data_IF_964722473666
#
_entry.id   IF_964722473666
#
_cell.length_a   1.000
_cell.length_b   1.000
_cell.length_c   1.000
_cell.angle_alpha   90.00
_cell.angle_beta   90.00
_cell.angle_gamma   90.00
#
_symmetry.space_group_name_H-M   'P 1'
#
loop_
_entity.id
_entity.type
_entity.pdbx_description
1 polymer ?
#
# COMPACT_ATOMS: atom_id res chain seq x y z
N UNK A 1 -1.16 6.10 -22.16
CA UNK A 1 -0.01 5.42 -21.25
C UNK A 1 0.52 5.58 -20.71
N UNK A 2 0.07 5.71 -19.53
CA UNK A 2 0.32 6.62 -18.11
C UNK A 2 1.44 5.21 -17.73
N UNK A 3 2.44 4.87 -17.67
CA UNK A 3 3.22 3.52 -17.51
C UNK A 3 2.91 4.17 -15.66
N UNK A 4 2.69 3.18 -14.88
CA UNK A 4 2.88 2.94 -13.55
C UNK A 4 4.32 2.47 -13.34
N UNK A 5 5.36 4.14 -13.09
CA UNK A 5 6.88 3.65 -12.34
C UNK A 5 6.66 2.49 -11.90
N UNK A 6 7.35 1.30 -12.38
CA UNK A 6 7.63 0.19 -11.11
C UNK A 6 8.81 0.96 -9.96
N UNK A 7 9.22 1.83 -10.16
CA UNK A 7 10.06 2.75 -8.94
C UNK A 7 9.70 1.94 -7.26
N UNK A 8 10.90 1.68 -6.84
CA UNK A 8 11.12 0.77 -5.52
C UNK A 8 10.62 1.90 -4.60
N UNK A 9 10.37 1.38 -3.51
CA UNK A 9 9.85 2.27 -1.97
C UNK A 9 11.35 3.04 -1.62
N UNK A 10 11.22 4.32 -1.86
CA UNK A 10 12.32 5.61 -1.65
C UNK A 10 12.54 5.85 -0.50
N UNK A 11 11.22 6.35 0.45
CA UNK A 11 11.60 6.49 2.03
C UNK A 11 12.28 5.01 2.43
N UNK A 12 12.76 5.62 3.60
CA UNK A 12 13.70 4.73 4.81
C UNK A 12 11.73 4.07 5.25
N UNK A 13 10.74 4.72 5.76
CA UNK A 13 9.54 4.52 6.48
C UNK A 13 8.87 3.07 5.64
N UNK A 14 8.92 3.98 4.46
CA UNK A 14 7.70 2.63 3.26
C UNK A 14 8.86 1.31 3.27
N UNK A 15 9.90 1.43 3.33
CA UNK A 15 11.02 0.18 3.36
C UNK A 15 11.22 -0.94 4.24
N UNK A 16 11.25 -0.06 5.42
CA UNK A 16 10.61 -0.25 6.89
C UNK A 16 9.83 -0.90 7.32
N UNK A 17 8.53 -0.57 6.94
CA UNK A 17 7.26 -0.73 7.01
C UNK A 17 6.85 -2.54 6.18
N UNK A 18 7.54 -2.24 5.22
CA UNK A 18 7.69 -3.88 4.47
C UNK A 18 8.50 -4.67 4.94
N UNK A 19 9.68 -4.44 5.60
CA UNK A 19 10.46 -4.94 6.44
C UNK A 19 9.65 -6.00 7.34
N UNK A 20 9.50 -5.34 8.08
CA UNK A 20 8.50 -5.43 9.09
C UNK A 20 7.34 -6.95 8.45
N UNK A 21 6.91 -6.43 8.08
CA UNK A 21 5.90 -7.23 7.35
C UNK A 21 6.71 -8.89 6.95
N UNK A 22 7.97 -8.28 6.54
CA UNK A 22 8.93 -9.52 5.84
C UNK A 22 9.05 -10.21 6.89
N UNK A 23 9.71 -10.12 7.73
CA UNK A 23 9.76 -10.75 9.27
C UNK A 23 9.04 -12.00 9.62
N UNK A 24 7.48 -11.28 9.80
CA UNK A 24 6.41 -11.76 9.67
C UNK A 24 6.03 -12.50 8.67
N UNK A 25 6.77 -12.96 8.22
CA UNK A 25 5.75 -14.20 6.86
C UNK A 25 4.93 -13.83 5.76
N UNK A 26 4.74 -11.98 6.32
CA UNK A 26 3.95 -11.45 5.71
C UNK A 26 3.76 -11.22 4.38
N UNK A 27 3.16 -11.34 3.66
CA UNK A 27 3.26 -11.04 1.88
C UNK A 27 3.24 -9.44 1.57
N UNK A 28 3.12 -8.60 1.69
CA UNK A 28 2.66 -7.39 1.02
C UNK A 28 2.00 -7.41 -0.39
N UNK A 29 0.29 -7.16 -0.59
CA UNK A 29 0.33 -7.27 -1.79
C UNK A 29 0.31 -6.34 -2.56
N UNK A 30 -0.20 -6.35 -4.08
CA UNK A 30 0.08 -5.47 -5.00
C UNK A 30 -0.73 -4.20 -4.65
N UNK A 31 -1.61 -4.39 -4.57
CA UNK A 31 -2.65 -2.83 -3.44
C UNK A 31 -2.30 -2.16 -2.42
N UNK A 32 -1.22 -2.85 -1.58
CA UNK A 32 -0.53 -2.77 -0.65
C UNK A 32 0.23 -1.68 -0.75
N UNK A 33 1.30 -1.79 -1.92
CA UNK A 33 2.49 -2.22 -2.89
C UNK A 33 2.06 -0.23 -3.32
N UNK A 34 1.01 -0.90 -3.79
CA UNK A 34 0.90 1.10 -4.71
C UNK A 34 0.07 1.81 -3.93
N UNK A 35 -0.80 1.73 -3.05
CA UNK A 35 -1.24 2.58 -1.56
C UNK A 35 0.16 3.12 -0.79
N UNK A 36 0.73 2.02 -0.26
CA UNK A 36 2.67 2.86 -0.17
C UNK A 36 2.94 3.39 -0.41
N UNK A 37 3.35 3.52 -2.12
CA UNK A 37 3.97 3.87 -3.10
C UNK A 37 3.14 5.69 -3.10
N UNK A 38 1.84 5.85 -3.24
CA UNK A 38 1.05 6.85 -3.45
C UNK A 38 1.30 7.80 -2.27
N UNK A 39 1.23 7.10 -1.03
CA UNK A 39 1.44 7.98 0.67
C UNK A 39 3.00 8.61 0.32
N UNK A 40 3.76 7.94 0.05
CA UNK A 40 5.33 8.34 -0.27
C UNK A 40 5.50 9.37 -1.22
N UNK A 41 4.75 9.46 -2.19
CA UNK A 41 4.92 10.14 -3.48
C UNK A 41 4.31 11.52 -3.17
N UNK A 42 3.00 11.84 -1.83
CA UNK A 42 2.50 12.71 -1.10
C UNK A 42 1.18 12.75 -2.04
N UNK A 43 0.75 11.72 -2.97
CA UNK A 43 -0.44 11.64 -3.65
C UNK A 43 -1.75 11.49 -2.86
N UNK A 44 -1.34 10.78 -1.47
CA UNK A 44 -2.68 10.45 -1.01
C UNK A 44 -2.40 10.72 0.46
N UNK A 45 -2.89 11.41 1.61
CA UNK A 45 -2.67 11.24 2.89
C UNK A 45 -3.00 10.09 3.48
N UNK A 46 -2.64 9.95 4.53
CA UNK A 46 -2.83 8.75 6.27
C UNK A 46 -4.67 8.71 6.17
N UNK A 47 -5.11 9.64 5.90
CA UNK A 47 -6.45 9.22 5.79
C UNK A 47 -7.44 8.96 4.90
N UNK A 48 -6.99 9.08 3.55
CA UNK A 48 -7.20 8.72 2.72
C UNK A 48 -7.18 7.47 1.88
N UNK A 49 -5.62 7.10 2.21
CA UNK A 49 -5.61 5.80 2.77
C UNK A 49 -5.62 4.50 3.43
N UNK A 50 -6.16 5.05 4.44
CA UNK A 50 -6.98 4.07 5.52
C UNK A 50 -8.13 4.08 5.15
N UNK A 51 -9.00 4.97 4.29
CA UNK A 51 -10.70 4.72 3.59
C UNK A 51 -10.38 3.77 2.83
N UNK A 52 -9.16 4.24 1.84
CA UNK A 52 -9.32 2.89 1.05
C UNK A 52 -9.37 1.57 0.95
N UNK A 53 -8.79 1.21 1.81
CA UNK A 53 -8.63 -0.01 2.39
C UNK A 53 -9.62 -0.82 3.23
N UNK A 54 -10.39 0.32 3.97
CA UNK A 54 -11.33 -0.06 4.47
C UNK A 54 -12.84 -0.26 3.72
N UNK A 55 -13.09 0.48 2.55
CA UNK A 55 -13.66 -0.21 1.27
C UNK A 55 -13.65 -1.07 0.49
N UNK A 56 -12.06 -1.34 0.50
CA UNK A 56 -11.53 -2.78 -0.10
C UNK A 56 -11.78 -3.41 1.11
N UNK A 57 -11.52 -3.91 2.10
CA UNK A 57 -11.95 -4.55 3.08
C UNK A 57 -13.60 -5.20 2.88
N UNK A 58 -14.01 -4.04 3.09
CA UNK A 58 -15.85 -4.18 2.79
C UNK A 58 -16.38 -4.91 1.64
N UNK A 59 -15.57 -4.16 0.51
CA UNK A 59 -15.59 -4.80 -0.54
C UNK A 59 -15.79 -6.71 -0.77
N UNK A 60 -14.37 -6.90 -0.31
CA UNK A 60 -14.34 -8.21 0.18
C UNK A 60 -15.21 -9.04 0.65
N UNK A 61 -15.45 -8.89 2.15
CA UNK A 61 -16.37 -9.09 3.23
C UNK A 61 -17.55 -9.14 2.52
N UNK A 62 -17.95 -8.47 1.47
CA UNK A 62 -19.52 -8.82 0.86
C UNK A 62 -19.35 -9.84 0.03
N UNK A 63 -18.44 -10.08 -0.48
CA UNK A 63 -17.96 -11.18 -1.69
C UNK A 63 -17.82 -12.70 -0.80
N UNK A 64 -17.68 -12.63 0.25
CA UNK A 64 -17.18 -13.86 0.70
C UNK A 64 -18.69 -14.52 1.77
#
# INVERSE_FOLDING_TARGET
MTGINRKSLTSWSARQAVGILAVDNIKLSAFGLDLLKRKEDGLISYDQAREEIRLRAKALAAKG
#
